data_IF_458222491442
#
_entry.id   IF_458222491442
#
_cell.length_a   1.000
_cell.length_b   1.000
_cell.length_c   1.000
_cell.angle_alpha   90.00
_cell.angle_beta   90.00
_cell.angle_gamma   90.00
#
_symmetry.space_group_name_H-M   'P 1'
#
loop_
_entity.id
_entity.type
_entity.pdbx_description
1 polymer ?
#
# COMPACT_ATOMS: atom_id res chain seq x y z
N UNK A 1 19.32 36.88 -0.05
CA UNK A 1 19.56 35.74 -0.76
C UNK A 1 19.76 34.88 0.25
N UNK A 2 20.27 34.76 1.13
CA UNK A 2 20.32 33.68 2.14
C UNK A 2 19.23 33.17 2.71
N UNK A 3 18.27 34.37 3.49
CA UNK A 3 16.70 33.98 3.78
C UNK A 3 16.35 32.58 2.93
N UNK A 4 16.23 32.46 1.54
CA UNK A 4 15.22 32.19 0.72
C UNK A 4 16.37 30.64 0.48
N UNK A 5 17.35 30.11 0.77
CA UNK A 5 18.19 29.25 0.89
C UNK A 5 17.82 28.36 1.58
N UNK A 6 17.81 28.84 2.77
CA UNK A 6 17.38 28.53 4.09
C UNK A 6 16.25 27.60 3.99
N UNK A 7 15.30 28.27 3.50
CA UNK A 7 14.06 27.71 3.93
C UNK A 7 13.70 26.96 2.47
N UNK A 8 14.69 26.82 1.06
CA UNK A 8 14.50 25.92 0.64
C UNK A 8 15.35 24.62 1.03
N UNK A 9 16.04 24.54 1.91
CA UNK A 9 17.27 23.22 2.26
C UNK A 9 16.24 22.86 3.28
N UNK A 10 15.35 24.00 4.35
CA UNK A 10 14.37 23.16 5.30
C UNK A 10 13.23 22.44 4.72
N UNK A 11 12.56 22.43 3.41
CA UNK A 11 11.60 22.01 2.99
C UNK A 11 12.34 20.88 1.60
N UNK A 12 13.70 20.93 1.69
CA UNK A 12 14.33 19.58 0.86
C UNK A 12 14.67 18.67 2.46
N UNK A 13 15.02 19.29 3.41
CA UNK A 13 15.05 18.33 4.98
C UNK A 13 13.83 17.59 5.42
N UNK A 14 12.58 18.45 5.46
CA UNK A 14 11.40 18.11 5.48
C UNK A 14 10.71 17.10 4.18
N UNK A 15 11.77 17.17 3.25
CA UNK A 15 11.75 16.16 1.74
C UNK A 15 11.15 15.11 1.92
N UNK A 16 10.00 15.49 1.99
CA UNK A 16 8.99 14.59 1.90
C UNK A 16 8.98 12.97 1.07
N UNK A 17 8.90 12.14 2.54
CA UNK A 17 8.65 10.70 1.68
C UNK A 17 7.46 10.56 1.12
N UNK A 18 7.07 11.57 0.21
CA UNK A 18 6.21 10.90 -0.93
C UNK A 18 6.91 9.43 -1.57
N UNK A 19 6.49 9.10 -0.39
CA UNK A 19 5.89 7.38 -0.49
C UNK A 19 4.98 7.35 -1.65
N UNK A 20 5.36 7.25 -2.88
CA UNK A 20 4.39 6.89 -4.05
C UNK A 20 3.18 6.12 -3.37
N UNK A 21 1.93 6.29 -3.80
CA UNK A 21 0.77 5.24 -3.51
C UNK A 21 1.07 3.87 -4.54
N UNK A 22 1.47 3.07 -3.54
CA UNK A 22 1.50 1.64 -4.54
C UNK A 22 -0.18 1.29 -5.29
N UNK A 23 -0.07 0.19 -6.19
CA UNK A 23 -1.15 -0.88 -6.05
C UNK A 23 -0.39 -2.14 -6.07
N UNK A 24 -1.21 -3.00 -5.51
CA UNK A 24 -0.09 -4.62 -5.27
C UNK A 24 -1.75 -5.28 -4.57
N UNK A 25 -1.54 -6.15 -4.15
CA UNK A 25 -2.49 -7.13 -3.39
C UNK A 25 -1.33 -7.19 -1.73
N UNK A 26 -2.41 -6.97 -0.69
CA UNK A 26 -1.90 -6.55 0.55
C UNK A 26 -1.76 -8.08 0.88
N UNK A 27 -0.58 -8.50 1.89
CA UNK A 27 -0.34 -9.66 2.66
C UNK A 27 -1.74 -9.22 3.68
N UNK A 28 -1.66 -10.68 4.24
CA UNK A 28 -2.63 -11.20 4.89
C UNK A 28 -1.60 -11.07 6.33
N UNK A 29 -1.79 -10.25 7.03
CA UNK A 29 -0.87 -10.32 8.47
C UNK A 29 -1.36 -11.79 9.08
N UNK A 30 -2.16 -12.50 9.32
CA UNK A 30 -2.63 -13.82 9.52
C UNK A 30 -1.42 -15.14 9.08
N UNK A 31 -1.49 -15.28 7.69
CA UNK A 31 -1.09 -16.61 7.25
C UNK A 31 0.40 -15.85 5.76
N UNK A 32 0.15 -14.76 5.79
CA UNK A 32 1.32 -14.16 4.95
C UNK A 32 0.87 -14.47 3.42
N UNK A 33 -0.31 -14.77 2.92
CA UNK A 33 -0.86 -14.74 1.52
C UNK A 33 -1.65 -13.73 0.88
N UNK A 34 -2.09 -13.56 0.05
CA UNK A 34 -2.75 -12.61 -0.74
C UNK A 34 -4.31 -12.58 0.00
N UNK A 35 -5.09 -11.56 0.02
CA UNK A 35 -6.19 -11.99 0.71
C UNK A 35 -7.23 -12.08 0.12
N UNK A 36 -7.57 -13.19 0.11
CA UNK A 36 -8.78 -14.18 -0.64
C UNK A 36 -10.08 -13.09 -0.89
N UNK A 37 -10.80 -12.91 -2.08
CA UNK A 37 -12.18 -12.62 -2.34
C UNK A 37 -12.93 -13.24 -2.86
N UNK A 38 -14.64 -13.07 -2.51
CA UNK A 38 -15.37 -13.68 -3.51
C UNK A 38 -16.29 -13.09 -4.75
N UNK A 39 -15.82 -11.93 -4.56
CA UNK A 39 -15.89 -10.30 -5.26
C UNK A 39 -15.51 -9.09 -5.10
N UNK A 40 -15.98 -8.19 -6.22
CA UNK A 40 -15.41 -6.96 -5.81
C UNK A 40 -15.79 -6.04 -4.48
N UNK A 41 -17.11 -6.48 -4.60
CA UNK A 41 -17.60 -5.54 -3.29
C UNK A 41 -16.65 -6.14 -2.22
N UNK A 42 -16.59 -7.28 -2.07
CA UNK A 42 -15.98 -7.62 -0.84
C UNK A 42 -14.54 -6.68 -0.87
N UNK A 43 -13.99 -7.11 -2.07
CA UNK A 43 -12.65 -6.62 -1.95
C UNK A 43 -12.25 -4.74 -2.10
N UNK A 44 -13.45 -4.11 -2.38
CA UNK A 44 -13.31 -2.58 -1.68
C UNK A 44 -13.18 -2.27 -0.71
N UNK A 45 -14.04 -3.18 0.17
CA UNK A 45 -13.99 -3.08 1.66
C UNK A 45 -12.75 -3.50 2.42
N UNK A 46 -12.16 -4.54 1.82
CA UNK A 46 -11.02 -5.09 2.11
C UNK A 46 -9.76 -3.81 2.27
N UNK A 47 -9.86 -3.86 0.69
CA UNK A 47 -8.57 -2.76 0.46
C UNK A 47 -9.14 -1.25 1.15
N UNK A 48 -9.54 -1.17 1.42
CA UNK A 48 -10.39 0.53 2.06
C UNK A 48 -9.64 0.11 3.58
N UNK A 49 -10.39 -0.82 4.18
CA UNK A 49 -10.10 -1.31 5.72
C UNK A 49 -8.84 -1.51 6.38
N UNK A 50 -8.15 -2.62 5.17
CA UNK A 50 -6.96 -3.17 5.83
C UNK A 50 -5.67 -2.24 5.04
N UNK A 51 -5.70 -2.36 4.17
CA UNK A 51 -4.53 -1.57 3.06
C UNK A 51 -4.77 0.09 3.29
N UNK A 52 -5.96 0.55 3.76
CA UNK A 52 -6.10 2.43 3.35
C UNK A 52 -6.22 2.75 2.25
N UNK A 53 -5.88 1.61 1.45
CA UNK A 53 -6.60 2.01 -0.44
C UNK A 53 -7.95 2.79 -0.76
N UNK A 54 -7.80 3.72 -1.52
CA UNK A 54 -9.17 4.13 -2.17
C UNK A 54 -10.13 3.10 -2.64
N UNK A 55 -9.32 2.23 -3.24
CA UNK A 55 -10.18 1.13 -4.54
C UNK A 55 -9.63 -0.38 -4.23
N UNK A 56 -11.01 -0.77 -4.70
CA UNK A 56 -10.09 -2.40 -4.97
C UNK A 56 -10.44 -2.86 -6.18
N UNK A 57 -10.70 -4.16 -6.48
CA UNK A 57 -10.89 -5.35 -7.44
C UNK A 57 -10.38 -6.56 -6.98
N UNK A 58 -11.31 -7.41 -7.46
CA UNK A 58 -10.86 -8.86 -7.08
C UNK A 58 -10.92 -9.39 -8.36
N UNK A 59 -9.36 -9.42 -8.58
CA UNK A 59 -8.43 -10.67 -9.51
C UNK A 59 -7.75 -11.87 -9.17
N UNK A 60 -8.04 -12.71 -10.17
CA UNK A 60 -7.74 -14.31 -9.96
C UNK A 60 -7.72 -14.82 -8.19
N UNK A 61 -9.21 -14.50 -7.78
CA UNK A 61 -9.71 -14.52 -6.60
C UNK A 61 -8.56 -14.09 -5.29
N UNK A 62 -8.26 -12.62 -5.60
CA UNK A 62 -7.28 -12.31 -4.84
C UNK A 62 -7.12 -10.30 -4.75
N UNK A 63 -7.34 -9.91 -3.52
CA UNK A 63 -7.35 -8.66 -3.73
C UNK A 63 -6.84 -7.85 -4.17
N UNK A 64 -6.93 -6.92 -5.52
CA UNK A 64 -5.41 -6.18 -5.87
C UNK A 64 -6.66 -5.06 -5.46
N UNK A 65 -5.34 -3.86 -4.58
CA UNK A 65 -6.27 -2.25 -3.49
C UNK A 65 -5.12 -1.60 -4.57
N UNK A 66 -5.54 -0.38 -5.17
CA UNK A 66 -5.19 0.73 -6.05
C UNK A 66 -5.14 1.68 -4.61
N UNK A 67 -3.54 2.50 -5.20
CA UNK A 67 -3.24 3.57 -4.24
C UNK A 67 -2.98 2.81 -2.54
N UNK A 68 -2.68 2.16 -1.91
CA UNK A 68 -2.27 1.79 -1.23
C UNK A 68 -1.63 2.69 -0.23
N UNK A 69 -1.86 2.47 1.40
CA UNK A 69 -0.84 3.70 2.28
C UNK A 69 0.34 3.05 1.98
N UNK A 70 1.43 3.81 2.41
CA UNK A 70 2.82 3.72 1.88
C UNK A 70 3.28 3.15 2.32
N UNK A 71 2.90 2.47 4.13
CA UNK A 71 3.43 1.33 5.02
C UNK A 71 2.78 -0.14 4.80
N UNK A 72 1.99 -0.11 3.87
CA UNK A 72 1.45 -1.36 3.63
C UNK A 72 2.35 -2.18 2.76
N UNK A 73 2.25 -3.46 3.42
CA UNK A 73 2.99 -4.48 2.84
C UNK A 73 2.23 -5.56 1.72
N UNK A 74 2.98 -5.09 0.04
CA UNK A 74 1.95 -5.79 -0.77
C UNK A 74 2.94 -7.40 -0.95
N UNK A 75 2.12 -8.41 -1.40
CA UNK A 75 2.52 -9.21 -1.82
C UNK A 75 4.15 -9.51 -2.92
N UNK A 76 4.77 -9.78 -2.49
CA UNK A 76 6.04 -10.00 -3.03
C UNK A 76 7.16 -8.46 -3.09
N UNK A 77 6.77 -7.71 -1.77
CA UNK A 77 7.72 -6.62 -1.55
C UNK A 77 8.77 -7.49 -0.78
N UNK A 78 10.01 -6.52 -0.56
CA UNK A 78 11.00 -7.14 0.05
C UNK A 78 11.02 -7.31 1.32
N UNK A 79 11.03 -8.52 1.99
CA UNK A 79 11.19 -9.28 3.52
C UNK A 79 9.77 -9.33 3.59
N UNK A 80 8.43 -9.79 2.57
CA UNK A 80 7.88 -10.71 3.01
C UNK A 80 7.80 -11.57 3.07
N UNK A 81 7.09 -12.78 3.97
CA UNK A 81 7.06 -14.09 4.34
C UNK A 81 6.57 -14.70 3.78
N UNK A 82 7.01 -15.57 3.19
CA UNK A 82 6.36 -16.80 2.78
C UNK A 82 4.82 -17.05 2.73
N UNK A 83 3.66 -17.46 1.96
CA UNK A 83 2.17 -17.52 2.10
C UNK A 83 2.47 -19.35 2.92
N UNK A 84 1.39 -18.59 3.90
CA UNK A 84 1.68 -20.51 5.04
C UNK A 84 -0.03 -20.53 4.60
N UNK A 85 -0.40 -21.21 3.79
CA UNK A 85 -1.65 -21.32 3.30
C UNK A 85 -2.01 -22.43 4.12
#
# INVERSE_FOLDING_TARGET
>A
MLKFAIAVALLLFIGLELREARDGYPQSKVNYCKIYCPNTTVCQWTCKNRAGATDGDCRWSSCYCFNVAPDTVLYGDPGTKPCMA
#
